data_IF_771346431108
#
_entry.id   IF_771346431108
#
_cell.length_a   1.000
_cell.length_b   1.000
_cell.length_c   1.000
_cell.angle_alpha   90.00
_cell.angle_beta   90.00
_cell.angle_gamma   90.00
#
_symmetry.space_group_name_H-M   'P 1'
#
loop_
_entity.id
_entity.type
_entity.pdbx_description
1 polymer ?
#
# COMPACT_ATOMS: atom_id res chain seq x y z
N UNK A 1 -19.64 17.60 -4.06
CA UNK A 1 -18.54 17.77 -4.68
C UNK A 1 -17.20 17.25 -4.55
N UNK A 2 -16.60 16.37 -5.26
CA UNK A 2 -15.44 15.84 -4.71
C UNK A 2 -14.09 16.68 -4.04
N UNK A 3 -14.21 16.80 -3.07
CA UNK A 3 -13.48 17.60 -2.29
C UNK A 3 -11.83 17.63 -3.09
N UNK A 4 -11.59 18.61 -3.43
CA UNK A 4 -10.45 18.76 -4.89
C UNK A 4 -9.41 18.07 -4.17
N UNK A 5 -8.99 17.23 -5.13
CA UNK A 5 -7.94 16.31 -4.66
C UNK A 5 -6.51 17.29 -5.50
N UNK A 6 -6.18 17.72 -4.25
CA UNK A 6 -4.65 18.19 -3.88
C UNK A 6 -4.57 19.90 -5.02
N UNK A 7 -5.01 21.20 -4.29
CA UNK A 7 -4.32 22.37 -4.63
C UNK A 7 -2.94 22.44 -5.16
N UNK A 8 -2.92 22.92 -5.95
CA UNK A 8 -1.48 23.21 -6.94
C UNK A 8 -0.23 23.53 -6.03
N UNK A 9 0.61 23.03 -5.80
CA UNK A 9 1.69 24.03 -4.63
C UNK A 9 2.27 25.70 -5.38
N UNK A 10 1.30 25.87 -6.80
CA UNK A 10 1.93 27.04 -7.10
C UNK A 10 1.21 28.26 -7.01
N UNK A 11 1.71 29.61 -6.84
CA UNK A 11 0.82 30.83 -5.87
C UNK A 11 0.05 31.17 -6.95
N UNK A 12 -1.27 31.29 -6.97
CA UNK A 12 -1.71 31.90 -7.94
C UNK A 12 -2.44 30.58 -8.86
N UNK A 13 -2.14 29.22 -8.62
CA UNK A 13 -3.19 28.26 -9.38
C UNK A 13 -3.96 28.09 -8.75
N UNK A 14 -5.08 27.95 -9.68
CA UNK A 14 -6.48 28.16 -9.25
C UNK A 14 -6.87 26.60 -9.81
N UNK A 15 -6.07 25.82 -10.41
CA UNK A 15 -6.70 24.31 -11.12
C UNK A 15 -5.68 23.38 -9.64
N UNK A 16 -6.58 22.54 -9.81
CA UNK A 16 -6.10 20.65 -9.38
C UNK A 16 -4.80 20.61 -9.55
N UNK A 17 -4.46 19.55 -8.55
CA UNK A 17 -2.94 19.38 -8.83
C UNK A 17 -2.92 17.71 -9.61
N UNK A 18 -1.86 17.97 -10.44
CA UNK A 18 -2.11 16.63 -11.60
C UNK A 18 -1.30 15.77 -11.13
N UNK A 19 -1.98 14.42 -11.01
CA UNK A 19 -1.16 13.08 -10.24
C UNK A 19 -0.74 12.13 -11.26
N UNK A 20 -0.71 12.19 -12.74
CA UNK A 20 0.03 11.75 -13.49
C UNK A 20 0.97 12.12 -14.03
N UNK A 21 2.23 11.21 -14.41
CA UNK A 21 3.83 11.61 -14.81
C UNK A 21 3.78 11.96 -16.49
N UNK A 22 4.10 13.34 -15.52
CA UNK A 22 3.76 14.32 -17.58
C UNK A 22 4.46 15.80 -16.66
N UNK A 23 4.29 16.49 -17.87
CA UNK A 23 4.26 18.17 -17.49
C UNK A 23 3.07 18.91 -17.12
N UNK A 24 2.60 19.64 -16.24
CA UNK A 24 1.66 20.15 -16.42
C UNK A 24 1.27 21.23 -17.85
N UNK A 25 -0.08 21.00 -18.48
CA UNK A 25 -0.10 21.43 -19.62
C UNK A 25 -0.14 22.93 -20.01
N UNK A 26 0.14 23.74 -18.32
CA UNK A 26 0.14 25.15 -18.81
C UNK A 26 1.64 25.74 -17.97
N UNK A 27 1.96 25.20 -16.78
CA UNK A 27 3.51 25.69 -15.89
C UNK A 27 4.59 24.89 -16.47
N UNK A 28 4.40 24.00 -17.37
CA UNK A 28 5.39 23.13 -18.47
C UNK A 28 6.01 22.52 -17.51
N UNK A 29 6.23 22.36 -16.17
CA UNK A 29 7.40 21.75 -15.04
C UNK A 29 6.65 19.74 -14.85
N UNK A 30 7.59 19.52 -14.85
CA UNK A 30 7.34 17.48 -14.95
C UNK A 30 6.76 17.64 -13.65
N UNK A 31 5.26 16.31 -13.43
CA UNK A 31 4.29 16.07 -12.65
C UNK A 31 5.41 15.33 -11.45
N UNK A 32 4.43 15.86 -10.09
CA UNK A 32 5.09 14.80 -8.60
C UNK A 32 5.67 13.62 -8.86
N UNK A 33 4.91 12.67 -9.98
CA UNK A 33 5.94 11.66 -10.20
C UNK A 33 7.26 11.32 -10.76
N UNK A 34 8.17 12.50 -11.07
CA UNK A 34 9.21 12.45 -11.26
C UNK A 34 10.31 11.97 -10.15
N UNK A 35 9.75 12.51 -8.85
CA UNK A 35 10.53 12.02 -7.65
C UNK A 35 10.59 10.64 -7.40
N UNK A 36 9.64 9.76 -7.80
CA UNK A 36 9.98 8.44 -8.05
C UNK A 36 10.73 7.37 -8.59
N UNK A 37 11.32 8.23 -9.92
CA UNK A 37 12.02 7.38 -10.66
C UNK A 37 13.95 7.81 -10.92
N UNK A 38 13.79 8.66 -9.78
CA UNK A 38 15.20 9.44 -10.04
C UNK A 38 16.06 8.45 -8.91
N UNK A 39 17.02 7.97 -8.58
CA UNK A 39 18.01 7.44 -7.46
C UNK A 39 18.44 9.00 -6.86
N UNK A 40 18.64 9.89 -7.42
CA UNK A 40 19.44 10.93 -6.89
C UNK A 40 18.02 11.95 -5.68
N UNK A 41 16.85 12.11 -6.01
CA UNK A 41 15.57 12.86 -5.08
C UNK A 41 15.27 11.48 -4.14
N UNK A 42 15.50 9.87 -4.56
CA UNK A 42 15.11 9.46 -3.09
C UNK A 42 15.88 9.27 -2.31
N UNK A 43 17.55 9.56 -2.18
CA UNK A 43 18.54 10.16 -1.77
C UNK A 43 18.54 11.15 -0.66
N UNK A 44 17.86 12.25 -1.68
CA UNK A 44 18.03 13.68 -0.33
C UNK A 44 16.70 13.29 0.00
N UNK A 45 15.51 12.96 -0.39
CA UNK A 45 14.35 12.76 0.83
C UNK A 45 14.69 11.61 1.53
N UNK A 46 15.03 10.73 1.57
CA UNK A 46 15.73 9.87 2.79
C UNK A 46 15.95 10.82 3.76
N UNK A 47 17.37 11.78 3.12
CA UNK A 47 17.96 12.28 4.48
C UNK A 47 17.47 13.20 5.50
N UNK A 48 16.44 13.62 4.59
CA UNK A 48 15.50 15.03 4.93
C UNK A 48 14.90 14.19 6.67
N UNK A 49 14.31 13.05 5.77
CA UNK A 49 13.35 12.51 6.96
C UNK A 49 13.77 11.66 7.75
N UNK A 50 15.30 10.90 7.59
CA UNK A 50 16.25 10.74 8.86
C UNK A 50 16.36 12.13 9.57
N UNK A 51 16.10 13.26 9.11
CA UNK A 51 16.72 14.56 10.16
C UNK A 51 16.15 15.06 10.70
N UNK A 52 14.61 14.43 10.79
CA UNK A 52 13.54 14.90 11.51
C UNK A 52 13.19 13.77 12.68
N UNK A 53 13.52 12.70 12.11
CA UNK A 53 13.36 11.42 13.06
C UNK A 53 14.30 11.39 14.64
N UNK A 54 13.27 11.60 15.81
CA UNK A 54 13.77 11.29 16.67
C UNK A 54 14.81 10.07 16.97
N UNK A 55 15.78 9.90 16.96
CA UNK A 55 16.16 8.53 17.22
C UNK A 55 15.61 8.24 18.75
N UNK A 56 16.45 9.50 19.36
CA UNK A 56 16.35 8.77 20.99
C UNK A 56 14.71 8.21 21.16
N UNK A 57 13.56 9.03 20.89
CA UNK A 57 12.48 8.08 21.56
C UNK A 57 12.38 7.18 20.52
N UNK A 58 12.44 6.45 19.34
CA UNK A 58 12.53 5.49 18.89
C UNK A 58 12.99 4.14 19.48
N UNK A 59 14.41 4.45 20.32
CA UNK A 59 15.03 3.64 20.95
C UNK A 59 14.25 3.21 22.34
N UNK A 60 13.68 4.26 22.76
CA UNK A 60 12.97 4.33 23.94
C UNK A 60 11.91 3.55 23.63
N UNK A 61 11.11 4.00 22.71
CA UNK A 61 10.13 3.10 22.40
C UNK A 61 10.43 1.74 22.09
N UNK A 62 11.06 1.08 21.29
CA UNK A 62 11.37 -0.07 20.76
C UNK A 62 12.08 -0.84 22.10
N UNK A 63 12.47 0.01 23.18
CA UNK A 63 13.40 -0.92 24.42
C UNK A 63 12.07 -1.13 25.34
N UNK A 64 10.96 -0.49 25.35
CA UNK A 64 9.85 -0.66 26.14
C UNK A 64 8.85 -1.39 25.58
N UNK A 65 8.70 -1.73 24.39
CA UNK A 65 8.37 -3.07 23.46
C UNK A 65 8.80 -3.97 23.86
N UNK A 66 10.17 -4.30 23.87
CA UNK A 66 10.99 -5.59 24.36
C UNK A 66 11.43 -5.48 25.80
N UNK A 67 10.75 -5.04 26.11
CA UNK A 67 10.41 -5.58 28.09
C UNK A 67 11.75 -4.59 28.51
N UNK A 68 12.16 -3.45 28.36
CA UNK A 68 13.50 -2.66 28.77
C UNK A 68 14.75 -2.77 28.42
N UNK A 69 15.21 -3.94 27.28
CA UNK A 69 16.63 -4.08 26.92
C UNK A 69 16.37 -2.96 25.83
N UNK A 70 17.62 -2.51 26.09
CA UNK A 70 18.37 -1.35 24.95
C UNK A 70 18.16 -1.50 24.15
N UNK A 71 17.79 -0.87 23.28
CA UNK A 71 17.64 -1.25 21.53
C UNK A 71 18.88 -0.18 20.83
N UNK A 72 19.75 -0.17 19.88
CA UNK A 72 20.39 0.89 19.25
C UNK A 72 19.73 0.84 17.52
N UNK A 73 20.26 1.71 17.07
CA UNK A 73 19.20 2.32 16.03
C UNK A 73 20.55 1.80 14.87
N UNK A 74 20.83 1.52 13.99
CA UNK A 74 21.28 1.37 12.47
C UNK A 74 20.43 2.13 11.60
N UNK A 75 21.25 3.18 11.13
CA UNK A 75 20.75 3.56 10.00
C UNK A 75 21.60 2.79 8.67
N UNK A 76 20.94 2.06 7.92
CA UNK A 76 21.78 0.96 6.48
C UNK A 76 22.21 1.86 5.90
N UNK A 77 23.32 1.73 5.02
CA UNK A 77 23.87 2.59 3.77
C UNK A 77 22.88 2.82 2.87
N UNK A 78 23.22 3.46 2.44
CA UNK A 78 22.05 3.85 1.17
C UNK A 78 21.89 3.15 0.05
N UNK A 79 22.97 2.10 -0.16
CA UNK A 79 22.77 0.90 -1.09
C UNK A 79 21.70 -0.48 -0.42
N UNK A 80 21.66 -0.58 0.97
CA UNK A 80 21.04 -1.80 1.49
C UNK A 80 19.79 -0.84 1.70
N UNK A 81 19.35 0.14 1.63
CA UNK A 81 17.94 0.67 1.73
C UNK A 81 17.26 0.59 0.28
N UNK A 82 17.65 0.15 -0.73
CA UNK A 82 17.28 -0.32 -2.07
C UNK A 82 16.18 -1.60 -1.67
N UNK A 83 16.05 -2.16 -0.68
CA UNK A 83 15.20 -3.38 -0.53
C UNK A 83 13.84 -3.11 0.60
N UNK A 84 13.47 -1.46 0.43
CA UNK A 84 12.13 -1.61 0.37
C UNK A 84 11.54 0.32 -0.05
N UNK A 85 11.20 0.21 -0.73
CA UNK A 85 10.94 1.74 -1.74
C UNK A 85 10.33 3.20 -0.72
N UNK A 86 10.79 3.99 -1.15
CA UNK A 86 10.37 5.11 -0.83
C UNK A 86 10.42 6.08 0.78
N UNK A 87 9.83 5.26 1.41
CA UNK A 87 10.47 5.24 3.05
C UNK A 87 11.21 4.97 3.68
N UNK A 88 11.84 6.23 4.44
CA UNK A 88 13.62 5.65 5.44
C UNK A 88 13.29 4.32 5.86
N UNK A 89 14.14 3.53 6.19
CA UNK A 89 13.95 2.22 6.77
C UNK A 89 15.32 2.19 8.12
N UNK A 90 14.65 2.55 9.11
CA UNK A 90 15.40 2.81 10.26
C UNK A 90 15.82 1.13 10.73
N UNK A 91 16.92 0.31 11.10
CA UNK A 91 16.61 -1.02 11.29
C UNK A 91 17.29 -0.88 13.17
N UNK A 92 16.71 -1.57 13.69
CA UNK A 92 16.69 -2.06 15.18
C UNK A 92 16.90 -3.32 15.92
N UNK A 93 18.24 -3.94 15.58
CA UNK A 93 18.17 -5.36 15.97
C UNK A 93 17.34 -6.68 15.64
N UNK A 94 16.61 -7.37 14.74
CA UNK A 94 15.63 -7.79 14.47
C UNK A 94 14.17 -7.48 13.83
N UNK A 95 14.46 -5.72 14.37
CA UNK A 95 12.67 -5.00 13.88
C UNK A 95 13.03 -4.00 13.00
N UNK A 96 12.07 -3.75 12.03
CA UNK A 96 12.38 -2.52 10.79
C UNK A 96 11.49 -1.73 11.58
N UNK A 97 11.87 -0.46 11.38
CA UNK A 97 10.54 0.98 11.83
C UNK A 97 10.72 1.35 9.88
N UNK A 98 9.32 1.65 9.93
CA UNK A 98 8.98 2.65 8.29
C UNK A 98 8.62 3.70 8.87
N UNK A 99 9.47 4.66 8.52
CA UNK A 99 9.00 5.76 8.58
C UNK A 99 8.25 6.73 7.48
N UNK A 100 7.40 7.40 8.00
CA UNK A 100 6.42 8.31 6.48
C UNK A 100 6.86 9.53 7.11
N UNK A 101 7.05 10.25 6.16
CA UNK A 101 6.93 11.63 6.55
C UNK A 101 6.59 12.60 5.43
N UNK A 102 6.26 14.06 4.90
CA UNK A 102 5.57 15.03 4.24
C UNK A 102 6.47 15.93 3.76
N UNK A 103 7.01 15.61 2.61
CA UNK A 103 7.66 16.36 1.88
C UNK A 103 6.51 16.95 0.76
N UNK A 104 6.28 18.09 1.05
CA UNK A 104 5.43 19.19 0.39
C UNK A 104 4.17 18.76 -0.64
N UNK A 105 3.96 17.13 -0.94
CA UNK A 105 3.03 16.65 -2.09
C UNK A 105 2.10 15.86 -1.59
N UNK A 106 2.32 14.84 -0.35
CA UNK A 106 1.07 13.91 0.14
C UNK A 106 0.98 14.80 1.33
N UNK A 107 -0.30 15.05 1.76
CA UNK A 107 -0.98 15.16 3.25
C UNK A 107 -0.61 14.63 4.25
N UNK A 108 -0.27 15.09 5.60
CA UNK A 108 -0.39 14.28 6.59
C UNK A 108 -0.85 13.41 6.74
N UNK A 109 -2.44 13.38 7.00
CA UNK A 109 -3.69 12.84 7.34
C UNK A 109 -3.72 11.64 6.40
N UNK A 110 -3.20 11.92 5.34
CA UNK A 110 -3.06 10.21 4.47
C UNK A 110 -2.05 9.73 4.56
N UNK A 111 -0.62 10.23 5.02
CA UNK A 111 0.34 9.64 5.39
C UNK A 111 0.13 8.66 6.83
N UNK A 112 -1.00 9.46 7.95
CA UNK A 112 -1.77 8.68 8.78
C UNK A 112 -2.52 7.85 9.12
N UNK A 113 -3.25 7.96 7.08
CA UNK A 113 -4.22 7.12 7.34
C UNK A 113 -3.48 5.93 6.95
N UNK A 114 -2.62 6.08 6.04
CA UNK A 114 -1.51 4.62 5.36
C UNK A 114 -1.25 3.73 5.99
N UNK A 115 -0.38 4.98 7.55
CA UNK A 115 0.20 3.90 8.47
C UNK A 115 -1.44 2.99 9.47
N UNK A 116 -2.13 3.21 9.63
CA UNK A 116 -3.30 3.28 10.60
C UNK A 116 -3.68 1.55 9.76
N UNK A 117 -4.07 1.87 8.34
CA UNK A 117 -4.65 0.62 7.51
C UNK A 117 -3.22 -0.03 7.20
N UNK A 118 -2.01 0.10 7.25
CA UNK A 118 -1.23 -0.86 7.23
C UNK A 118 -0.40 -1.55 8.15
N UNK A 119 -1.44 -1.04 9.41
CA UNK A 119 -0.86 -1.27 11.09
C UNK A 119 -2.58 -2.40 11.06
N UNK A 120 -3.44 -2.17 10.68
CA UNK A 120 -4.76 -2.92 10.67
C UNK A 120 -4.12 -4.11 10.20
N UNK A 121 -4.37 -4.06 9.15
CA UNK A 121 -3.95 -5.45 7.93
C UNK A 121 -2.77 -6.03 8.63
N UNK A 122 -1.58 -5.88 8.77
CA UNK A 122 -0.85 -6.60 9.50
C UNK A 122 -1.19 -7.48 10.78
N UNK A 123 -1.58 -6.64 11.60
CA UNK A 123 -2.75 -7.22 12.60
C UNK A 123 -3.82 -8.49 12.60
N UNK A 124 -4.56 -7.62 11.47
CA UNK A 124 -5.09 -8.85 10.91
C UNK A 124 -4.38 -9.82 9.83
N UNK A 125 -3.54 -10.24 9.65
CA UNK A 125 -2.51 -11.02 8.41
C UNK A 125 -2.04 -12.23 10.16
N UNK A 126 -1.33 -11.70 11.41
CA UNK A 126 -0.60 -12.31 12.24
C UNK A 126 -1.74 -13.39 13.04
N UNK A 127 -3.49 -13.00 12.64
CA UNK A 127 -4.34 -14.58 12.95
C UNK A 127 -4.54 -15.28 12.22
N UNK A 128 -3.94 -15.31 11.02
CA UNK A 128 -4.03 -16.06 9.79
C UNK A 128 -2.21 -16.55 9.06
N UNK A 129 -2.42 -17.84 8.36
CA UNK A 129 -1.46 -18.84 7.88
C UNK A 129 -0.67 -17.69 6.68
N UNK A 130 -1.00 -16.70 6.53
CA UNK A 130 -0.27 -15.50 5.26
C UNK A 130 0.58 -15.54 5.80
N UNK A 131 2.22 -15.46 5.35
CA UNK A 131 3.25 -15.26 6.05
C UNK A 131 3.47 -13.41 5.84
N UNK A 132 3.67 -12.88 6.81
CA UNK A 132 3.67 -11.25 6.75
C UNK A 132 3.87 -11.23 8.24
N UNK A 133 5.22 -9.83 7.72
CA UNK A 133 5.98 -9.41 9.35
C UNK A 133 4.82 -9.19 10.25
N UNK A 134 5.23 -9.60 11.41
CA UNK A 134 4.15 -8.91 12.63
C UNK A 134 4.41 -7.29 12.76
N UNK A 135 3.65 -7.00 13.52
CA UNK A 135 3.49 -5.31 13.42
C UNK A 135 3.80 -5.24 15.23
N UNK A 136 4.79 -4.79 15.68
CA UNK A 136 4.54 -4.84 17.53
C UNK A 136 3.75 -3.00 17.78
N UNK A 137 4.16 -1.80 17.02
CA UNK A 137 3.27 -0.73 16.98
C UNK A 137 3.19 -0.15 16.32
N UNK A 138 2.83 1.66 16.32
CA UNK A 138 2.89 2.07 15.26
C UNK A 138 2.34 3.68 15.74
N UNK A 139 2.69 4.96 15.45
CA UNK A 139 2.37 6.53 15.63
C UNK A 139 2.23 7.04 14.30
N UNK A 140 1.44 8.08 14.67
CA UNK A 140 0.84 8.24 13.52
C UNK A 140 1.58 10.21 13.90
N UNK A 141 2.02 11.27 12.84
CA UNK A 141 2.58 12.39 13.22
C UNK A 141 1.65 13.37 14.04
N UNK A 142 0.04 13.37 13.17
CA UNK A 142 -0.75 14.11 14.00
C UNK A 142 -0.94 13.84 15.44
N UNK A 143 -0.57 13.20 16.21
CA UNK A 143 -0.73 12.51 18.18
C UNK A 143 0.41 13.09 18.36
N UNK A 144 -0.03 14.19 19.29
CA UNK A 144 1.07 14.86 19.99
C UNK A 144 1.26 14.37 21.11
N UNK A 145 0.94 12.90 21.07
CA UNK A 145 1.86 11.77 22.10
C UNK A 145 3.11 10.97 21.48
N UNK A 146 2.98 11.12 20.16
CA UNK A 146 4.18 10.77 19.54
C UNK A 146 5.43 11.82 18.99
N UNK A 147 6.25 11.19 20.32
CA UNK A 147 7.68 12.19 20.28
C UNK A 147 8.89 11.81 19.31
N UNK A 148 8.33 10.63 18.55
CA UNK A 148 9.17 10.19 17.00
C UNK A 148 9.91 11.41 16.01
N UNK A 149 8.36 12.16 15.93
CA UNK A 149 8.44 13.52 14.75
C UNK A 149 7.66 13.27 13.34
N UNK A 150 7.52 11.83 13.23
CA UNK A 150 7.12 11.59 11.65
C UNK A 150 6.12 9.89 12.63
N UNK A 151 5.43 9.71 11.31
CA UNK A 151 4.21 8.57 11.21
C UNK A 151 5.23 7.05 11.02
N UNK A 152 4.98 5.91 11.80
CA UNK A 152 5.93 4.95 11.38
C UNK A 152 4.89 3.60 12.26
N UNK A 153 5.86 2.47 11.64
CA UNK A 153 5.55 1.13 11.95
C UNK A 153 6.77 0.60 13.11
N UNK A 154 6.76 -0.20 13.78
CA UNK A 154 7.92 -1.06 13.95
C UNK A 154 7.34 -2.62 13.81
N UNK A 155 8.11 -2.80 13.19
CA UNK A 155 7.61 -4.45 12.40
C UNK A 155 8.93 -5.45 12.22
N UNK A 156 8.52 -6.58 12.27
CA UNK A 156 9.43 -7.76 12.38
C UNK A 156 9.71 -7.46 11.47
N UNK A 157 12.09 -8.38 11.23
CA UNK A 157 12.40 -8.44 9.94
C UNK A 157 12.41 -9.70 9.96
N UNK A 158 11.84 -9.93 8.35
CA UNK A 158 11.71 -11.16 7.71
C UNK A 158 12.95 -12.12 7.46
N UNK A 159 13.12 -13.14 7.97
CA UNK A 159 14.25 -14.19 7.19
C UNK A 159 14.09 -14.29 5.98
N UNK A 160 15.15 -13.86 5.40
CA UNK A 160 14.86 -14.32 3.32
C UNK A 160 15.71 -13.31 2.89
N UNK A 161 15.70 -13.63 1.65
CA UNK A 161 16.12 -12.11 0.79
C UNK A 161 14.45 -12.28 -0.26
N UNK A 162 14.17 -10.88 -0.75
CA UNK A 162 13.33 -10.31 -1.76
C UNK A 162 13.48 -11.28 -2.56
N UNK A 163 12.52 -11.78 -3.46
CA UNK A 163 12.61 -12.55 -4.72
C UNK A 163 13.10 -11.83 -5.99
N UNK A 164 14.02 -11.80 -7.05
CA UNK A 164 14.60 -11.44 -7.95
C UNK A 164 14.45 -11.97 -9.04
N UNK A 165 13.55 -12.81 -8.90
CA UNK A 165 13.23 -13.98 -10.25
C UNK A 165 13.68 -14.41 -10.52
N UNK A 166 15.49 -14.93 -9.88
CA UNK A 166 16.15 -15.90 -9.77
C UNK A 166 16.12 -17.00 -9.08
N UNK A 167 17.23 -18.46 -9.61
CA UNK A 167 16.80 -19.61 -9.28
C UNK A 167 17.42 -19.93 -7.66
N UNK A 168 17.42 -21.18 -7.50
CA UNK A 168 18.53 -21.31 -6.03
C UNK A 168 19.14 -21.68 -6.21
N UNK A 169 19.78 -21.35 -5.11
CA UNK A 169 21.85 -20.95 -5.10
C UNK A 169 22.40 -20.41 -6.75
N UNK A 170 21.97 -19.10 -6.93
CA UNK A 170 22.65 -18.54 -7.81
C UNK A 170 22.58 -18.76 -9.32
N UNK A 171 21.68 -19.55 -9.51
CA UNK A 171 20.95 -19.66 -11.20
C UNK A 171 20.33 -18.99 -11.64
N UNK A 172 20.63 -18.20 -12.84
CA UNK A 172 20.38 -17.29 -13.52
C UNK A 172 19.02 -16.92 -13.92
N UNK A 173 18.02 -18.15 -13.63
CA UNK A 173 16.93 -18.05 -13.78
C UNK A 173 16.21 -19.71 -12.97
N UNK A 174 14.81 -19.37 -12.76
CA UNK A 174 13.91 -20.43 -11.86
C UNK A 174 13.70 -21.08 -13.03
N UNK A 175 14.01 -22.10 -12.85
CA UNK A 175 13.60 -23.83 -13.97
C UNK A 175 12.01 -24.04 -13.38
N UNK A 176 11.36 -24.98 -14.24
CA UNK A 176 10.46 -25.57 -14.11
C UNK A 176 9.42 -26.00 -12.94
N UNK A 177 10.42 -26.42 -11.82
CA UNK A 177 10.15 -27.33 -10.42
C UNK A 177 10.09 -26.10 -9.61
N UNK A 178 10.92 -25.09 -9.69
CA UNK A 178 11.12 -23.69 -8.88
C UNK A 178 9.74 -22.98 -8.94
N UNK A 179 9.61 -22.61 -10.57
CA UNK A 179 8.63 -21.74 -10.89
C UNK A 179 6.88 -22.44 -10.52
N UNK A 180 6.98 -23.46 -10.34
CA UNK A 180 5.67 -24.42 -9.66
C UNK A 180 5.89 -24.53 -8.17
N UNK A 181 6.88 -24.61 -7.47
CA UNK A 181 6.95 -23.92 -6.26
C UNK A 181 6.30 -22.80 -5.87
N UNK A 182 6.97 -21.61 -6.50
CA UNK A 182 6.39 -20.31 -6.40
C UNK A 182 4.69 -19.99 -6.63
N UNK A 183 4.69 -20.62 -7.58
CA UNK A 183 2.85 -21.02 -7.81
C UNK A 183 2.21 -21.71 -6.73
N UNK A 184 2.69 -22.67 -6.44
CA UNK A 184 1.88 -23.56 -5.00
C UNK A 184 2.16 -22.82 -3.92
N UNK A 185 3.05 -21.94 -3.75
CA UNK A 185 2.91 -20.67 -2.16
C UNK A 185 2.17 -20.12 -2.57
N UNK A 186 2.53 -19.53 -3.72
CA UNK A 186 1.11 -18.47 -3.66
C UNK A 186 -0.03 -18.71 -3.71
N UNK A 187 -0.69 -20.10 -4.34
CA UNK A 187 -1.75 -20.73 -4.09
C UNK A 187 -2.37 -20.51 -2.79
N UNK A 188 -1.64 -21.43 -1.97
CA UNK A 188 -1.79 -21.28 -0.81
C UNK A 188 -2.27 -20.25 0.23
N UNK A 189 -1.62 -19.00 0.03
CA UNK A 189 -1.52 -18.07 0.65
C UNK A 189 -3.21 -17.24 0.09
N UNK A 190 -3.49 -17.53 -1.24
CA UNK A 190 -4.66 -16.84 -1.73
C UNK A 190 -5.69 -17.85 -1.15
N UNK A 191 -5.78 -19.22 -1.01
CA UNK A 191 -6.41 -20.87 -0.55
C UNK A 191 -6.60 -19.86 0.92
N UNK A 192 -5.80 -19.24 1.95
CA UNK A 192 -5.58 -18.97 2.91
C UNK A 192 -6.52 -17.39 3.26
N UNK A 193 -6.05 -16.45 2.26
CA UNK A 193 -7.01 -15.21 2.35
C UNK A 193 -8.57 -15.65 1.84
N UNK A 194 -8.81 -16.28 1.06
CA UNK A 194 -10.34 -17.10 1.05
C UNK A 194 -10.93 -17.22 1.75
N UNK A 195 -10.15 -17.91 3.21
CA UNK A 195 -10.96 -18.68 4.34
C UNK A 195 -11.52 -17.30 5.54
N UNK A 196 -11.02 -15.91 4.79
CA UNK A 196 -10.98 -14.71 5.98
C UNK A 196 -12.21 -13.76 5.28
N UNK A 197 -13.40 -13.98 4.85
CA UNK A 197 -14.31 -12.84 4.36
C UNK A 197 -13.93 -11.87 5.34
N UNK A 198 -14.40 -10.27 4.52
CA UNK A 198 -15.07 -9.14 4.95
C UNK A 198 -16.99 -8.84 4.78
N UNK A 199 -17.22 -8.42 5.43
CA UNK A 199 -18.40 -8.10 5.23
C UNK A 199 -18.76 -6.89 4.45
N UNK A 200 -17.41 -5.88 4.01
CA UNK A 200 -17.46 -4.62 3.40
C UNK A 200 -15.45 -4.44 2.85
N UNK A 201 -16.19 -3.94 1.86
CA UNK A 201 -14.87 -3.62 0.93
C UNK A 201 -14.00 -2.27 1.22
N UNK A 202 -12.91 -2.28 1.16
CA UNK A 202 -12.02 -0.51 0.91
C UNK A 202 -11.00 -1.09 2.10
N UNK A 203 -10.34 -0.01 2.99
CA UNK A 203 -9.06 0.31 3.65
C UNK A 203 -9.62 -0.58 4.86
N UNK A 204 -8.75 -1.47 5.84
CA UNK A 204 -8.81 -2.08 7.25
C UNK A 204 -8.43 -0.82 8.01
N UNK A 205 -8.88 -0.44 9.24
CA UNK A 205 -8.18 -0.24 9.72
C UNK A 205 -8.32 -0.27 11.44
N UNK A 206 -7.47 0.28 12.42
CA UNK A 206 -7.56 0.09 13.87
C UNK A 206 -9.14 -0.20 14.51
N UNK A 207 -9.44 -1.48 14.70
CA UNK A 207 -10.72 -1.68 15.59
C UNK A 207 -10.42 -2.03 17.05
N UNK A 208 -11.34 -2.07 17.88
CA UNK A 208 -11.65 -2.65 19.14
C UNK A 208 -10.74 -3.11 19.63
N UNK A 209 -10.10 -3.79 18.90
CA UNK A 209 -8.83 -4.92 19.54
C UNK A 209 -7.79 -4.77 18.26
N UNK A 210 -6.44 -4.95 18.37
CA UNK A 210 -5.56 -5.15 17.23
C UNK A 210 -5.92 -6.44 16.38
N UNK A 211 -6.22 -7.66 17.01
CA UNK A 211 -6.87 -8.75 15.77
C UNK A 211 -7.89 -8.87 15.13
N UNK A 212 -9.09 -7.69 15.33
CA UNK A 212 -10.17 -7.10 14.62
C UNK A 212 -10.26 -5.80 14.13
N UNK A 213 -9.80 -5.37 13.04
CA UNK A 213 -9.75 -4.92 12.23
C UNK A 213 -11.49 -4.06 11.87
N UNK A 214 -11.77 -2.85 11.30
CA UNK A 214 -12.71 -2.34 10.99
C UNK A 214 -12.88 -2.27 9.47
N UNK A 215 -13.43 -2.24 9.06
CA UNK A 215 -13.77 -1.80 7.05
C UNK A 215 -13.91 0.01 7.12
N UNK A 216 -13.19 0.23 6.50
CA UNK A 216 -13.13 1.85 6.21
C UNK A 216 -12.79 2.19 4.91
N UNK A 217 -13.30 3.78 4.80
CA UNK A 217 -13.10 4.20 3.37
C UNK A 217 -11.94 4.15 2.71
N UNK A 218 -11.15 4.37 1.17
CA UNK A 218 -10.07 4.07 0.61
C UNK A 218 -9.17 5.07 1.31
N UNK A 219 -7.93 4.62 1.72
CA UNK A 219 -6.89 5.27 2.24
C UNK A 219 -6.40 6.00 1.13
N UNK A 220 -6.16 4.89 -0.30
CA UNK A 220 -5.59 5.61 -1.62
C UNK A 220 -5.60 3.99 -2.10
N UNK A 221 -5.33 4.60 -3.20
CA UNK A 221 -5.03 3.95 -4.83
C UNK A 221 -3.66 4.18 -4.35
N UNK A 222 -2.82 3.12 -5.38
CA UNK A 222 -1.42 3.11 -5.91
C UNK A 222 -0.38 4.52 -6.11
N UNK A 223 -1.62 5.42 -6.50
CA UNK A 223 -1.23 7.03 -6.89
C UNK A 223 -1.41 7.93 -6.11
N UNK A 224 -2.18 7.59 -4.68
CA UNK A 224 -2.19 8.47 -3.93
C UNK A 224 -3.31 9.21 -4.00
N UNK A 225 -3.58 9.46 -5.36
CA UNK A 225 -5.02 10.02 -5.71
C UNK A 225 -6.48 10.08 -5.38
N UNK A 226 -7.03 8.82 -4.84
CA UNK A 226 -8.17 8.89 -3.92
C UNK A 226 -8.05 9.44 -2.57
N UNK A 227 -9.45 9.91 -2.96
CA UNK A 227 -10.19 10.49 -1.37
C UNK A 227 -10.96 9.51 -0.90
N UNK A 228 -11.38 9.35 0.61
CA UNK A 228 -11.81 8.83 0.91
C UNK A 228 -13.39 8.96 0.59
N UNK A 229 -13.09 7.27 0.20
CA UNK A 229 -14.78 7.22 -0.47
C UNK A 229 -15.07 5.30 0.00
N UNK A 230 -16.31 4.68 0.64
CA UNK A 230 -16.54 4.02 1.05
C UNK A 230 -16.98 3.92 2.96
N UNK A 231 -16.67 2.76 3.38
CA UNK A 231 -16.63 1.62 2.86
C UNK A 231 -17.61 1.19 1.97
N UNK A 232 -17.68 0.07 1.33
CA UNK A 232 -18.92 -0.58 0.19
C UNK A 232 -19.44 -1.75 0.76
N UNK A 233 -20.91 -1.79 0.52
CA UNK A 233 -21.57 -3.63 0.73
C UNK A 233 -21.55 -4.13 -0.60
N UNK A 234 -21.39 -3.59 -1.14
CA UNK A 234 -21.78 -4.78 -2.38
C UNK A 234 -20.37 -4.30 -3.83
N UNK A 235 -20.20 -5.40 -4.39
CA UNK A 235 -18.87 -4.87 -5.51
C UNK A 235 -19.47 -4.18 -6.54
N UNK A 236 -20.88 -3.92 -6.91
CA UNK A 236 -21.68 -2.75 -7.14
C UNK A 236 -20.93 -1.36 -7.15
N UNK A 237 -21.44 -1.36 -6.08
CA UNK A 237 -20.67 0.55 -5.44
C UNK A 237 -19.86 0.40 -5.34
N UNK A 238 -18.70 -0.73 -4.94
CA UNK A 238 -17.21 -0.61 -5.26
C UNK A 238 -16.94 -0.18 -6.32
N UNK A 239 -17.19 -1.08 -7.77
CA UNK A 239 -16.54 -0.82 -9.12
C UNK A 239 -17.49 0.69 -9.69
N UNK A 240 -18.51 1.26 -9.33
CA UNK A 240 -19.27 2.36 -9.78
C UNK A 240 -18.54 3.40 -8.97
N UNK A 241 -18.19 3.49 -7.96
CA UNK A 241 -17.19 4.72 -7.29
C UNK A 241 -15.93 4.70 -7.98
N UNK A 242 -15.03 3.44 -7.73
CA UNK A 242 -13.71 3.19 -8.50
C UNK A 242 -13.76 4.40 -9.84
N UNK A 243 -14.48 4.07 -10.99
CA UNK A 243 -14.86 4.40 -11.92
C UNK A 243 -15.49 5.71 -12.01
N UNK A 244 -16.62 6.14 -11.35
CA UNK A 244 -16.75 7.20 -11.88
C UNK A 244 -15.46 8.56 -10.61
N UNK A 245 -15.13 7.80 -9.86
CA UNK A 245 -14.07 8.79 -9.46
C UNK A 245 -12.67 9.03 -10.23
N UNK A 246 -12.37 8.20 -11.03
CA UNK A 246 -11.03 8.07 -12.07
C UNK A 246 -12.12 8.98 -13.23
N UNK A 247 -13.36 9.08 -13.62
CA UNK A 247 -13.59 9.80 -14.68
C UNK A 247 -13.33 10.91 -14.15
N UNK A 248 -13.67 11.93 -12.90
CA UNK A 248 -13.88 12.89 -12.12
C UNK A 248 -12.78 13.32 -12.78
N UNK A 249 -11.41 12.21 -12.16
CA UNK A 249 -9.95 13.17 -12.01
C UNK A 249 -9.67 13.49 -13.69
N UNK A 250 -10.38 12.34 -14.62
CA UNK A 250 -9.39 12.25 -15.80
C UNK A 250 -10.13 13.55 -16.63
N UNK A 251 -11.68 14.26 -15.96
CA UNK A 251 -11.96 15.39 -17.14
C UNK A 251 -11.41 16.35 -16.31
N UNK A 252 -11.21 16.49 -14.92
CA UNK A 252 -10.72 17.55 -14.09
C UNK A 252 -9.06 17.47 -15.03
N UNK A 253 -8.69 16.67 -15.61
CA UNK A 253 -7.23 16.50 -16.06
C UNK A 253 -5.95 16.06 -15.30
N UNK A 254 -6.09 15.66 -14.29
CA UNK A 254 -5.59 15.22 -12.93
C UNK A 254 -4.89 14.07 -13.03
N UNK A 255 -5.75 12.97 -13.93
CA UNK A 255 -5.68 11.88 -14.54
C UNK A 255 -4.68 11.34 -15.48
N UNK A 256 -4.28 10.89 -15.94
CA UNK A 256 -3.88 10.52 -17.69
C UNK A 256 -3.87 11.65 -18.61
N UNK A 257 -3.01 12.62 -18.10
CA UNK A 257 -3.21 13.89 -18.80
C UNK A 257 -2.89 13.67 -20.40
N UNK A 258 -1.72 12.68 -20.84
CA UNK A 258 -1.64 12.40 -22.21
C UNK A 258 -2.06 12.18 -22.99
N UNK A 259 -3.45 11.72 -22.40
CA UNK A 259 -4.47 10.24 -23.47
C UNK A 259 -5.49 10.89 -22.75
N UNK A 260 -6.16 11.79 -22.00
CA UNK A 260 -7.78 11.74 -21.48
C UNK A 260 -8.60 11.75 -22.13
N UNK A 261 -8.74 11.83 -23.13
CA UNK A 261 -10.05 11.45 -24.03
C UNK A 261 -10.07 9.66 -24.33
N UNK A 262 -9.08 9.39 -25.00
CA UNK A 262 -8.50 7.91 -24.89
C UNK A 262 -9.05 7.08 -23.33
N UNK A 263 -8.76 7.47 -22.26
CA UNK A 263 -8.80 7.13 -21.16
C UNK A 263 -10.37 7.41 -20.34
N UNK A 264 -10.80 8.41 -20.82
CA UNK A 264 -12.49 8.69 -20.20
C UNK A 264 -13.20 7.21 -21.42
N UNK A 265 -12.61 7.03 -22.48
CA UNK A 265 -13.37 6.33 -22.92
C UNK A 265 -13.40 4.77 -22.42
N UNK A 266 -12.52 4.70 -22.04
CA UNK A 266 -12.03 3.01 -21.53
C UNK A 266 -12.69 2.94 -19.80
N UNK A 267 -12.46 4.15 -19.25
CA UNK A 267 -13.58 4.04 -17.84
C UNK A 267 -15.36 4.42 -18.18
N UNK A 268 -15.67 4.56 -19.18
CA UNK A 268 -16.93 4.99 -19.89
C UNK A 268 -17.38 3.59 -20.41
N UNK A 269 -16.26 2.62 -20.78
CA UNK A 269 -16.68 1.55 -21.52
C UNK A 269 -16.80 0.37 -20.26
N UNK A 270 -15.95 0.43 -19.01
CA UNK A 270 -15.40 0.10 -17.78
C UNK A 270 -16.39 -0.15 -17.13
N UNK A 271 -17.45 0.95 -17.38
CA UNK A 271 -18.78 1.33 -16.36
C UNK A 271 -20.20 0.69 -16.94
N UNK A 272 -20.08 0.51 -18.18
CA UNK A 272 -21.37 0.43 -18.84
C UNK A 272 -21.21 -1.76 -19.08
N UNK A 273 -19.97 -2.14 -18.32
CA UNK A 273 -19.38 -3.64 -17.92
C UNK A 273 -19.95 -3.62 -16.42
N UNK A 274 -20.29 -2.75 -15.53
CA UNK A 274 -20.40 -3.08 -14.14
C UNK A 274 -21.47 -3.84 -13.82
N UNK A 275 -22.98 -4.07 -14.32
CA UNK A 275 -23.65 -4.68 -14.42
C UNK A 275 -23.16 -6.18 -14.61
N UNK A 276 -22.37 -7.06 -15.99
CA UNK A 276 -21.91 -7.75 -16.06
C UNK A 276 -21.27 -8.53 -15.02
N UNK A 277 -20.00 -7.57 -15.02
CA UNK A 277 -18.86 -8.25 -13.62
C UNK A 277 -19.77 -8.44 -12.28
N UNK A 278 -20.85 -7.92 -12.06
CA UNK A 278 -21.18 -7.89 -10.50
C UNK A 278 -22.73 -9.13 -11.05
N UNK A 279 -22.93 -9.74 -11.78
CA UNK A 279 -24.30 -10.62 -11.95
C UNK A 279 -23.80 -11.91 -11.69
N UNK A 280 -22.19 -11.94 -11.44
CA UNK A 280 -21.97 -13.74 -11.03
C UNK A 280 -22.17 -14.36 -10.10
N UNK A 281 -22.53 -13.32 -8.66
CA UNK A 281 -22.91 -13.58 -7.40
C UNK A 281 -24.51 -14.73 -7.23
N UNK A 282 -23.79 -15.98 -7.20
CA UNK A 282 -24.43 -16.96 -6.97
C UNK A 282 -25.50 -16.62 -6.48
N UNK A 283 -26.88 -16.25 -6.48
CA UNK A 283 -28.21 -15.99 -6.01
C UNK A 283 -28.67 -17.43 -4.62
N UNK A 284 -27.82 -17.17 -3.21
CA UNK A 284 -28.61 -17.25 -2.01
C UNK A 284 -28.73 -16.12 -1.64
N UNK A 285 -30.19 -15.87 -1.72
CA UNK A 285 -30.73 -14.66 -1.49
C UNK A 285 -30.28 -14.37 0.31
N UNK A 286 -29.92 -15.23 0.67
CA UNK A 286 -29.59 -15.27 2.04
C UNK A 286 -28.23 -14.76 2.42
N UNK A 287 -27.22 -14.70 1.75
CA UNK A 287 -25.84 -14.41 2.07
C UNK A 287 -25.33 -13.08 1.52
N UNK A 288 -24.99 -12.86 2.46
CA UNK A 288 -24.34 -10.82 2.14
C UNK A 288 -23.30 -11.60 1.67
N UNK A 289 -22.66 -10.57 0.78
CA UNK A 289 -21.66 -10.11 -0.37
C UNK A 289 -20.71 -10.33 0.41
N UNK A 290 -19.35 -10.68 0.12
CA UNK A 290 -18.26 -11.28 0.94
C UNK A 290 -17.10 -10.53 0.22
N UNK A 291 -16.40 -9.95 0.18
CA UNK A 291 -14.72 -9.86 0.16
C UNK A 291 -13.41 -9.97 0.87
N UNK A 292 -12.48 -10.12 0.11
CA UNK A 292 -11.13 -10.41 0.52
C UNK A 292 -10.06 -9.21 0.68
N UNK A 293 -9.13 -9.72 1.47
CA UNK A 293 -8.06 -9.18 1.12
C UNK A 293 -7.22 -9.54 -0.05
N UNK A 294 -7.00 -7.98 -0.30
CA UNK A 294 -5.56 -7.93 -2.10
C UNK A 294 -4.26 -7.46 -1.52
N UNK A 295 -3.19 -8.23 -1.71
CA UNK A 295 -2.14 -7.67 -1.92
C UNK A 295 -2.11 -6.67 -3.32
N UNK A 296 -1.80 -4.88 -2.98
CA UNK A 296 -2.31 -4.20 -4.13
C UNK A 296 -0.98 -4.54 -5.08
N UNK A 297 0.33 -5.05 -4.42
CA UNK A 297 1.47 -4.76 -5.37
C UNK A 297 1.68 -6.56 -6.35
N UNK A 298 1.86 -6.44 -7.76
CA UNK A 298 2.15 -7.48 -8.51
C UNK A 298 2.97 -7.93 -9.23
N UNK A 299 4.09 -7.30 -8.57
CA UNK A 299 5.95 -6.94 -8.91
C UNK A 299 5.99 -8.27 -8.73
N UNK A 300 6.23 -8.73 -7.76
CA UNK A 300 6.88 -9.72 -6.52
C UNK A 300 8.00 -9.47 -6.10
N UNK A 301 9.03 -8.78 -6.33
CA UNK A 301 9.82 -8.19 -5.17
C UNK A 301 9.39 -8.07 -3.82
N UNK A 302 8.01 -7.66 -3.05
CA UNK A 302 7.44 -7.72 -1.97
C UNK A 302 7.80 -9.10 -1.42
N UNK A 303 7.55 -10.28 -2.23
CA UNK A 303 8.10 -11.82 -1.56
C UNK A 303 9.71 -11.41 -0.85
N UNK A 304 9.26 -12.59 0.15
CA UNK A 304 10.17 -13.12 0.64
C UNK A 304 10.76 -14.42 0.67
N UNK A 305 11.66 -15.01 0.07
CA UNK A 305 11.91 -16.35 -0.09
C UNK A 305 12.91 -16.62 0.89
N UNK A 306 13.31 -18.07 1.45
CA UNK A 306 14.34 -18.55 1.58
C UNK A 306 15.13 -18.88 0.69
N UNK A 307 16.43 -20.07 0.66
CA UNK A 307 17.64 -20.61 -0.28
C UNK A 307 16.98 -21.51 -1.07
N UNK A 308 15.45 -22.01 -0.94
CA UNK A 308 14.76 -23.31 -1.18
C UNK A 308 13.97 -22.31 -2.43
N UNK A 309 13.46 -21.26 -2.08
CA UNK A 309 12.62 -20.73 -2.82
C UNK A 309 11.03 -20.54 -2.13
N UNK A 310 11.06 -21.07 -1.15
CA UNK A 310 9.59 -20.99 -0.14
C UNK A 310 9.34 -19.82 0.01
N UNK A 311 7.94 -19.51 0.04
CA UNK A 311 8.03 -18.09 0.54
C UNK A 311 7.53 -17.83 1.95
N UNK A 312 8.62 -17.15 2.59
CA UNK A 312 8.45 -16.99 4.10
C UNK A 312 8.28 -15.98 4.59
N UNK A 313 7.52 -14.73 3.50
CA UNK A 313 7.18 -13.45 4.02
C UNK A 313 6.77 -12.59 3.23
N UNK A 314 5.77 -12.22 3.05
CA UNK A 314 5.37 -11.00 1.89
C UNK A 314 5.17 -9.49 2.74
N UNK A 315 6.06 -8.66 2.39
CA UNK A 315 5.94 -7.55 2.87
C UNK A 315 5.39 -6.32 1.80
N UNK A 316 5.16 -4.81 2.51
CA UNK A 316 4.84 -3.87 1.46
C UNK A 316 3.42 -4.46 1.18
N UNK A 317 2.96 -4.36 2.68
CA UNK A 317 1.25 -4.36 2.82
C UNK A 317 0.55 -2.92 2.82
N UNK A 318 1.32 -2.17 2.53
CA UNK A 318 0.89 -0.85 2.89
C UNK A 318 -0.26 -0.38 1.05
N UNK A 319 -1.34 0.39 1.45
CA UNK A 319 -2.62 0.45 0.54
C UNK A 319 -2.77 -1.24 -0.02
N UNK A 320 -2.78 -1.85 0.79
CA UNK A 320 -3.66 -3.38 1.00
C UNK A 320 -5.15 -2.77 0.76
N UNK A 321 -5.94 -3.86 0.16
CA UNK A 321 -7.91 -3.37 0.20
C UNK A 321 -8.55 -5.06 0.10
N UNK A 322 -9.23 -4.74 0.67
CA UNK A 322 -10.40 -5.62 0.91
C UNK A 322 -11.67 -5.18 -0.44
N UNK A 323 -11.64 -6.33 -1.28
CA UNK A 323 -11.94 -6.25 -2.58
C UNK A 323 -12.84 -7.43 -3.10
N UNK A 324 -13.85 -7.22 -4.02
CA UNK A 324 -14.77 -8.23 -4.41
C UNK A 324 -13.71 -9.60 -4.52
N UNK A 325 -14.61 -10.37 -4.86
CA UNK A 325 -13.33 -12.24 -4.73
C UNK A 325 -12.85 -11.83 -6.65
N UNK A 326 -13.87 -11.59 -7.26
CA UNK A 326 -13.21 -11.41 -9.11
C UNK A 326 -11.76 -10.53 -8.98
N UNK A 327 -11.80 -9.62 -8.10
CA UNK A 327 -10.53 -8.74 -7.83
C UNK A 327 -9.67 -9.27 -7.15
N UNK A 328 -9.95 -9.84 -5.96
CA UNK A 328 -9.37 -10.11 -4.91
C UNK A 328 -7.83 -11.86 -5.61
N UNK A 329 -8.90 -12.62 -6.72
CA UNK A 329 -8.16 -13.70 -7.11
C UNK A 329 -8.32 -14.25 -8.57
N UNK A 330 -8.72 -12.54 -8.98
CA UNK A 330 -8.23 -12.34 -10.25
C UNK A 330 -7.52 -11.18 -11.11
N UNK A 331 -7.10 -11.43 -11.91
CA UNK A 331 -6.33 -9.99 -12.75
C UNK A 331 -7.17 -8.44 -12.10
N UNK A 332 -6.07 -7.64 -12.08
CA UNK A 332 -6.67 -6.51 -11.04
C UNK A 332 -7.10 -5.74 -12.12
N UNK A 333 -8.71 -5.44 -11.89
CA UNK A 333 -8.89 -3.95 -12.62
C UNK A 333 -9.08 -2.63 -11.73
N UNK A 334 -9.14 -2.70 -10.44
CA UNK A 334 -8.76 -1.47 -9.71
C UNK A 334 -7.85 -1.37 -9.21
N UNK A 335 -6.70 -2.46 -8.97
CA UNK A 335 -5.71 -2.18 -7.51
C UNK A 335 -4.03 -2.56 -8.19
N UNK A 336 -4.20 -1.60 -9.73
CA UNK A 336 -2.94 -1.33 -10.89
C UNK A 336 -2.07 -0.53 -10.23
#
# INVERSE_FOLDING_TARGET
MPDKSFTCEFAGCVLPSICDPGPCGRCNQQSRFTYFSSPFHTYLEIGKIRSIINDSEVCKRASELNGGLKREIGHPPHEDAERSWAAPTIMLHRWHCLAYSVNGSIPQSIIDYLICSEYATLKFLETTKVPAPRAFDYGIAEDENNKVGVSYIFLEEMAGRAWNSQGPHGKRSADGKDKERDWNGLDDILIELKRHPFPKAVSLLPGSSPSKPIVSAVASERFLVLGPSGPFSTAKDYYTSFVEHNMALIADRQLFTSFPVNTYLVFLFLKSQIQDLTSTSNHDLETMEQFYLKHVDDKGDHLIVDDELNIVGIIDWQMAQVVPASEAFGPSLVTV
#
